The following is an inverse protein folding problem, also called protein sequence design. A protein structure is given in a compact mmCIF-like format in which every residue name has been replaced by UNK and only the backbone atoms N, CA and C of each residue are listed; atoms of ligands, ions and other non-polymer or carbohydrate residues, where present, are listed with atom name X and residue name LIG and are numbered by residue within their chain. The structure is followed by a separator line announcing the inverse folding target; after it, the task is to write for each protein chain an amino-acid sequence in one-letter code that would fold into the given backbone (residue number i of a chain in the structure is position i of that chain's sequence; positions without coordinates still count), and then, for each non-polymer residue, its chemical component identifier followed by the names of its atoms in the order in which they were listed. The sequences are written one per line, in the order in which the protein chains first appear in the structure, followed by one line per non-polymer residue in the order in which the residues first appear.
data_IF_405101106928
#
_entry.id   IF_405101106928
#
_cell.length_a   1.000
_cell.length_b   1.000
_cell.length_c   1.000
_cell.angle_alpha   90.00
_cell.angle_beta   90.00
_cell.angle_gamma   90.00
#
_symmetry.space_group_name_H-M   'P 1'
#
loop_
_entity.id
_entity.type
_entity.pdbx_description
1 polymer ?
#
# COMPACT_ATOMS: atom_id res chain seq x y z
N UNK A 1 9.28 17.73 18.57
CA UNK A 1 10.81 17.24 18.20
C UNK A 1 10.29 16.76 16.60
N UNK A 2 11.33 18.11 15.99
CA UNK A 2 10.91 17.74 14.86
C UNK A 2 12.35 17.10 14.24
N UNK A 3 12.82 15.80 13.78
CA UNK A 3 13.46 15.05 13.07
C UNK A 3 13.55 15.34 11.81
N UNK A 4 14.25 16.38 11.29
CA UNK A 4 14.95 16.69 10.28
C UNK A 4 16.16 15.56 9.56
N UNK A 5 15.20 14.76 8.81
CA UNK A 5 16.39 13.08 8.42
C UNK A 5 16.99 13.90 6.89
N UNK A 6 17.77 14.04 7.38
CA UNK A 6 18.96 14.29 5.71
C UNK A 6 18.72 13.42 4.91
N UNK A 7 17.87 13.85 3.39
CA UNK A 7 17.70 13.73 2.27
C UNK A 7 19.07 14.09 1.13
N UNK A 8 20.25 14.58 1.46
CA UNK A 8 21.51 15.16 0.98
C UNK A 8 22.34 14.06 0.32
N UNK A 9 22.30 12.73 0.76
CA UNK A 9 23.33 11.67 -0.16
C UNK A 9 22.13 10.94 -0.65
N UNK A 10 22.58 11.45 -2.09
CA UNK A 10 22.47 10.68 -3.26
C UNK A 10 22.49 11.01 -4.68
N UNK A 11 23.38 12.48 -4.62
CA UNK A 11 23.12 13.48 -5.95
C UNK A 11 24.73 13.39 -6.27
N UNK A 12 25.48 12.87 -5.40
CA UNK A 12 26.80 13.44 -5.70
C UNK A 12 27.80 13.01 -7.10
N UNK A 13 27.10 11.11 -7.37
CA UNK A 13 28.37 10.25 -8.07
C UNK A 13 27.69 10.20 -9.83
N UNK A 14 27.82 11.50 -10.28
CA UNK A 14 27.96 11.30 -11.89
C UNK A 14 29.41 11.76 -12.15
N UNK A 15 30.01 11.18 -13.09
CA UNK A 15 31.54 11.54 -13.39
C UNK A 15 31.06 12.87 -14.41
N UNK A 16 32.21 13.72 -14.71
CA UNK A 16 32.38 14.91 -15.77
C UNK A 16 32.35 14.42 -16.94
N UNK A 17 31.44 15.01 -17.58
CA UNK A 17 31.32 14.61 -19.00
C UNK A 17 32.40 16.03 -19.38
N UNK A 18 33.48 15.68 -19.90
CA UNK A 18 34.18 16.96 -20.75
C UNK A 18 33.65 16.76 -22.00
N UNK A 19 32.77 18.23 -22.13
CA UNK A 19 32.59 18.61 -23.32
C UNK A 19 31.17 19.58 -23.08
N UNK A 20 31.32 20.96 -23.22
CA UNK A 20 30.19 22.38 -23.15
C UNK A 20 28.92 21.35 -22.53
N UNK A 21 28.92 21.90 -20.93
CA UNK A 21 27.70 21.71 -20.56
C UNK A 21 26.65 22.23 -21.51
N UNK A 22 25.87 21.43 -22.28
CA UNK A 22 24.20 21.56 -22.65
C UNK A 22 23.20 22.58 -22.12
N UNK A 23 22.95 23.36 -22.50
CA UNK A 23 21.71 24.12 -21.88
C UNK A 23 20.31 23.04 -21.22
N UNK A 24 19.81 22.37 -21.56
CA UNK A 24 19.59 21.16 -21.86
C UNK A 24 19.60 20.13 -20.39
N UNK A 25 20.85 19.82 -20.22
CA UNK A 25 21.61 18.76 -19.63
C UNK A 25 21.40 19.58 -18.26
N UNK A 26 22.38 20.95 -17.96
CA UNK A 26 21.85 22.02 -16.86
C UNK A 26 20.52 22.11 -16.70
N UNK A 27 19.65 21.81 -17.29
CA UNK A 27 18.22 22.58 -16.89
C UNK A 27 17.07 20.85 -16.59
N UNK A 28 18.05 19.97 -16.99
CA UNK A 28 17.67 18.45 -16.58
C UNK A 28 18.22 17.68 -14.95
N UNK A 29 19.58 18.50 -14.37
CA UNK A 29 20.24 18.44 -13.34
C UNK A 29 19.50 19.28 -12.44
N UNK A 30 19.00 20.41 -12.71
CA UNK A 30 18.41 21.16 -11.49
C UNK A 30 16.57 21.08 -11.44
N UNK A 31 16.20 19.74 -12.17
CA UNK A 31 14.86 19.85 -12.60
C UNK A 31 14.98 18.45 -11.78
N UNK A 32 16.21 17.49 -11.18
CA UNK A 32 15.73 16.20 -10.99
C UNK A 32 15.86 15.13 -12.34
N UNK A 33 16.02 15.65 -13.42
CA UNK A 33 16.61 14.62 -14.54
C UNK A 33 15.49 14.64 -15.59
N UNK A 34 13.91 16.13 -15.47
CA UNK A 34 13.07 16.04 -16.40
C UNK A 34 12.86 17.70 -16.50
N UNK A 35 12.57 17.82 -17.64
CA UNK A 35 11.93 19.04 -18.20
C UNK A 35 11.46 19.37 -18.87
N UNK A 36 10.38 20.71 -18.76
CA UNK A 36 9.35 20.79 -19.90
C UNK A 36 9.64 21.69 -20.88
N UNK A 37 9.77 20.93 -22.17
CA UNK A 37 10.07 21.88 -23.28
C UNK A 37 8.73 22.68 -23.90
N UNK A 38 9.06 23.84 -23.95
CA UNK A 38 7.92 24.62 -24.07
C UNK A 38 8.10 24.97 -25.98
N UNK A 39 7.32 25.35 -26.71
CA UNK A 39 7.26 25.38 -28.05
C UNK A 39 8.16 26.27 -29.07
N UNK A 40 8.43 27.45 -28.30
CA UNK A 40 9.69 28.31 -28.64
C UNK A 40 10.64 28.18 -27.60
N UNK A 41 11.00 27.40 -27.09
CA UNK A 41 12.56 27.27 -26.17
C UNK A 41 13.56 26.76 -26.64
N UNK A 42 14.42 27.98 -26.85
CA UNK A 42 15.53 27.35 -27.36
C UNK A 42 16.85 25.81 -27.05
N UNK A 43 16.23 25.63 -26.11
CA UNK A 43 16.31 23.50 -25.70
C UNK A 43 15.86 22.98 -26.81
N UNK A 44 14.97 23.33 -27.58
CA UNK A 44 13.82 22.07 -28.21
C UNK A 44 14.60 21.48 -29.07
N UNK A 45 15.81 22.02 -29.82
CA UNK A 45 16.52 21.12 -30.98
C UNK A 45 17.92 20.33 -30.50
N UNK A 46 18.06 20.53 -28.76
CA UNK A 46 19.25 20.39 -28.38
C UNK A 46 18.16 18.89 -27.68
N UNK A 47 16.77 19.04 -27.36
CA UNK A 47 15.67 18.14 -27.11
C UNK A 47 15.89 16.97 -27.83
N UNK A 48 15.39 17.19 -28.97
CA UNK A 48 15.17 16.90 -29.98
C UNK A 48 16.65 15.71 -30.71
N UNK A 49 17.59 16.48 -30.39
CA UNK A 49 19.24 15.71 -30.55
C UNK A 49 18.97 14.82 -29.82
N UNK A 50 18.81 14.96 -28.54
CA UNK A 50 19.43 14.15 -27.60
C UNK A 50 18.39 12.90 -27.48
N UNK A 51 16.82 12.59 -27.96
CA UNK A 51 16.04 11.91 -28.03
C UNK A 51 16.34 10.79 -29.19
N UNK A 52 16.92 11.70 -29.98
CA UNK A 52 17.67 10.63 -31.25
C UNK A 52 18.99 9.98 -31.11
N UNK A 53 19.39 10.89 -30.42
CA UNK A 53 20.85 9.92 -29.49
C UNK A 53 20.66 9.04 -28.67
N UNK A 54 19.31 8.43 -28.15
CA UNK A 54 18.96 7.84 -26.97
C UNK A 54 19.08 8.35 -25.64
N UNK A 55 19.79 9.37 -25.62
CA UNK A 55 20.25 10.07 -24.09
C UNK A 55 19.16 10.97 -23.28
N UNK A 56 17.84 11.08 -24.06
CA UNK A 56 16.83 11.86 -23.49
C UNK A 56 15.05 10.46 -24.17
N UNK A 57 14.48 10.72 -23.34
CA UNK A 57 13.02 10.33 -23.78
C UNK A 57 11.75 11.18 -23.53
N UNK A 58 11.23 10.97 -24.44
CA UNK A 58 9.60 11.86 -24.29
C UNK A 58 9.16 11.10 -23.40
N UNK A 59 8.47 11.76 -22.28
CA UNK A 59 7.63 10.95 -21.47
C UNK A 59 6.26 11.80 -21.74
N UNK A 60 6.13 12.93 -21.93
CA UNK A 60 4.51 13.57 -21.44
C UNK A 60 4.87 14.34 -22.50
N UNK A 61 3.70 14.99 -23.76
CA UNK A 61 3.74 15.89 -24.88
C UNK A 61 4.13 17.20 -23.93
N UNK A 62 5.62 17.39 -24.45
CA UNK A 62 6.44 18.69 -23.94
C UNK A 62 7.14 18.34 -23.08
N UNK A 63 7.20 17.44 -22.66
CA UNK A 63 8.27 16.98 -21.18
C UNK A 63 9.11 16.09 -21.53
N UNK A 64 10.51 15.74 -21.50
CA UNK A 64 11.75 15.01 -21.78
C UNK A 64 12.11 14.87 -20.35
N UNK A 65 12.62 13.55 -20.19
CA UNK A 65 13.29 13.46 -19.08
C UNK A 65 14.93 12.53 -19.59
N UNK A 66 15.75 12.48 -18.84
CA UNK A 66 17.03 11.57 -18.84
C UNK A 66 16.29 10.21 -19.29
N UNK A 67 17.13 9.41 -20.31
CA UNK A 67 16.82 8.08 -20.53
C UNK A 67 17.43 7.01 -19.38
N UNK A 68 18.26 7.08 -19.04
CA UNK A 68 18.86 6.47 -17.86
C UNK A 68 17.93 6.48 -16.14
N UNK A 69 17.18 7.79 -16.12
CA UNK A 69 16.37 7.79 -15.26
C UNK A 69 14.43 7.66 -15.46
N UNK A 70 14.30 7.32 -16.67
CA UNK A 70 13.06 7.77 -17.05
C UNK A 70 11.86 6.42 -16.06
N UNK A 71 12.58 5.54 -15.85
CA UNK A 71 11.65 4.49 -14.94
C UNK A 71 11.75 4.78 -13.47
N UNK A 72 12.58 5.77 -13.05
CA UNK A 72 12.56 6.23 -11.49
C UNK A 72 10.96 6.67 -11.40
N UNK A 73 10.05 6.38 -10.66
CA UNK A 73 8.75 6.42 -9.85
C UNK A 73 8.94 8.44 -9.60
N UNK A 74 9.95 8.81 -9.20
CA UNK A 74 9.92 10.39 -8.91
C UNK A 74 10.11 11.04 -10.17
N UNK A 75 10.92 10.48 -10.90
CA UNK A 75 11.17 11.59 -12.11
C UNK A 75 9.28 11.41 -13.37
N UNK A 76 8.91 9.91 -13.24
CA UNK A 76 7.46 10.15 -13.28
C UNK A 76 6.62 10.96 -12.81
N UNK A 77 6.63 11.17 -11.30
CA UNK A 77 5.62 12.12 -10.80
C UNK A 77 5.97 13.00 -11.25
N UNK A 78 8.00 13.77 -11.33
CA UNK A 78 7.66 15.35 -11.82
C UNK A 78 7.37 15.42 -13.42
N UNK A 79 7.39 14.77 -13.96
CA UNK A 79 6.94 14.98 -15.56
C UNK A 79 5.61 14.71 -15.16
N UNK A 80 4.65 14.37 -14.79
CA UNK A 80 2.85 14.33 -14.66
C UNK A 80 2.97 15.52 -14.32
N UNK A 81 3.73 16.11 -13.39
CA UNK A 81 3.70 17.61 -12.49
C UNK A 81 3.65 18.54 -13.69
N UNK A 82 5.10 18.14 -14.60
CA UNK A 82 5.38 19.73 -15.22
C UNK A 82 4.61 19.07 -16.64
N UNK A 83 4.10 18.33 -16.91
CA UNK A 83 2.83 18.40 -17.96
C UNK A 83 1.69 19.33 -17.55
N UNK A 84 1.34 18.67 -16.63
CA UNK A 84 0.08 19.10 -16.15
C UNK A 84 0.12 19.83 -14.35
N UNK A 85 0.25 20.84 -13.85
CA UNK A 85 0.13 21.24 -12.70
C UNK A 85 -0.86 21.07 -11.80
N UNK A 86 -1.97 20.58 -12.35
CA UNK A 86 -3.24 20.66 -11.41
C UNK A 86 -3.66 19.12 -11.28
N UNK A 87 -2.52 18.07 -11.78
CA UNK A 87 -2.70 16.72 -11.57
C UNK A 87 -1.90 16.38 -10.51
N UNK A 88 -3.06 15.33 -9.23
CA UNK A 88 -3.02 15.28 -8.36
C UNK A 88 -2.30 13.48 -8.17
N UNK A 89 -1.29 13.36 -8.23
CA UNK A 89 -0.59 12.10 -7.52
C UNK A 89 -1.49 11.47 -7.05
N UNK A 90 -1.62 9.87 -7.20
CA UNK A 90 -2.55 8.90 -6.41
C UNK A 90 -1.78 7.68 -6.64
N UNK A 91 -2.39 6.89 -5.63
CA UNK A 91 -2.11 4.89 -5.48
C UNK A 91 -0.51 4.71 -4.73
N UNK A 92 0.24 3.99 -5.50
CA UNK A 92 1.26 3.34 -4.69
C UNK A 92 2.27 4.15 -4.66
N UNK A 93 2.68 5.38 -5.61
CA UNK A 93 3.43 6.79 -5.74
C UNK A 93 3.02 7.68 -4.90
N UNK A 94 2.12 7.80 -4.69
CA UNK A 94 1.40 8.92 -3.17
C UNK A 94 1.65 8.22 -1.73
N UNK A 95 1.25 7.13 -1.92
CA UNK A 95 1.95 6.57 -0.27
C UNK A 95 3.51 5.87 0.00
N UNK A 96 4.44 5.66 -1.10
CA UNK A 96 5.65 5.91 -0.90
C UNK A 96 6.31 7.19 -0.63
N UNK A 97 5.61 8.02 -1.46
CA UNK A 97 6.13 9.81 -1.43
C UNK A 97 5.41 10.21 0.27
N UNK A 98 4.68 9.80 0.85
CA UNK A 98 4.30 9.94 1.95
C UNK A 98 4.40 9.07 3.43
N UNK A 99 5.53 7.96 3.18
CA UNK A 99 6.41 7.30 4.16
C UNK A 99 5.61 5.87 4.25
N UNK A 100 5.26 5.18 3.49
CA UNK A 100 5.05 3.75 3.31
C UNK A 100 6.06 3.19 2.80
N UNK A 101 6.41 2.25 3.40
CA UNK A 101 7.24 0.91 2.80
C UNK A 101 6.42 0.06 1.99
N UNK A 102 7.32 -0.03 0.79
CA UNK A 102 6.44 -1.05 -0.10
C UNK A 102 6.18 -2.36 0.76
N UNK A 103 5.25 -3.26 0.18
CA UNK A 103 5.42 -4.89 0.44
C UNK A 103 6.79 -5.59 0.00
N UNK A 104 7.09 -6.09 0.72
CA UNK A 104 8.26 -6.86 0.92
C UNK A 104 9.56 -6.00 0.88
N UNK A 105 9.57 -5.07 1.17
CA UNK A 105 10.46 -4.08 1.03
C UNK A 105 11.11 -3.66 2.27
N UNK A 106 12.37 -3.34 2.98
CA UNK A 106 13.05 -3.02 3.96
C UNK A 106 12.61 -1.46 4.70
N UNK A 107 12.94 -0.98 3.14
CA UNK A 107 13.29 0.70 3.33
C UNK A 107 12.01 0.93 2.25
N UNK A 108 12.16 2.60 1.99
CA UNK A 108 10.89 3.22 1.75
C UNK A 108 12.10 3.33 0.23
N UNK A 109 11.42 2.73 -0.77
CA UNK A 109 11.94 2.12 -2.40
C UNK A 109 11.03 1.87 -3.12
N UNK A 110 10.90 3.64 -3.75
CA UNK A 110 10.35 3.59 -5.31
C UNK A 110 10.53 3.11 -6.27
N UNK A 111 11.23 2.06 -6.39
CA UNK A 111 11.44 1.42 -7.07
C UNK A 111 10.58 -0.26 -7.48
N UNK A 112 9.35 -0.25 -6.56
CA UNK A 112 8.50 -1.14 -6.55
C UNK A 112 7.62 -0.29 -6.56
N UNK A 113 7.47 0.70 -7.32
CA UNK A 113 6.24 1.10 -7.93
C UNK A 113 6.61 1.28 -9.97
N UNK A 114 5.85 0.39 -10.22
CA UNK A 114 6.33 0.55 -11.70
C UNK A 114 5.98 1.62 -12.45
N UNK A 115 3.99 1.96 -11.94
CA UNK A 115 3.16 2.83 -13.03
C UNK A 115 2.85 3.76 -11.80
N UNK A 116 3.19 5.13 -12.12
CA UNK A 116 2.39 6.17 -11.75
C UNK A 116 1.14 6.68 -11.73
N UNK A 117 0.19 6.88 -11.35
CA UNK A 117 -1.32 7.07 -11.32
C UNK A 117 -1.66 8.55 -10.65
N UNK A 118 -1.81 9.23 -11.52
CA UNK A 118 -2.41 10.89 -11.07
C UNK A 118 -4.19 11.16 -11.85
N UNK A 119 -4.73 12.36 -10.98
CA UNK A 119 -6.03 12.47 -11.47
C UNK A 119 -5.90 13.52 -11.98
N UNK A 120 -5.95 13.98 -13.14
CA UNK A 120 -6.26 15.03 -13.87
C UNK A 120 -7.31 15.67 -14.00
N UNK A 121 -8.03 17.11 -13.57
CA UNK A 121 -9.62 17.69 -13.89
C UNK A 121 -9.96 17.58 -15.36
N UNK A 122 -8.71 17.87 -16.43
CA UNK A 122 -8.81 18.28 -17.75
C UNK A 122 -8.55 17.60 -18.95
N UNK A 123 -7.27 16.25 -18.15
CA UNK A 123 -6.66 15.98 -19.24
C UNK A 123 -6.64 14.62 -18.84
N UNK A 124 -6.53 13.18 -19.68
CA UNK A 124 -5.87 11.77 -19.17
C UNK A 124 -5.04 11.79 -20.44
N UNK A 125 -4.23 10.54 -19.84
CA UNK A 125 -2.83 10.06 -20.72
C UNK A 125 -2.90 8.88 -20.44
N UNK A 126 -2.42 8.32 -21.08
CA UNK A 126 -1.46 6.93 -20.64
C UNK A 126 -0.31 6.52 -21.37
N UNK A 127 0.58 6.52 -20.81
CA UNK A 127 2.15 6.41 -21.39
C UNK A 127 2.82 5.05 -20.59
N UNK A 128 3.62 4.79 -20.91
CA UNK A 128 4.25 3.34 -20.60
C UNK A 128 4.83 4.35 -18.86
N UNK A 129 4.42 2.94 -18.02
CA UNK A 129 4.84 3.67 -16.35
C UNK A 129 4.29 4.84 -15.65
N UNK A 130 2.90 5.26 -17.00
CA UNK A 130 2.51 6.83 -16.40
C UNK A 130 1.09 6.67 -16.81
N UNK A 131 0.00 6.72 -15.86
CA UNK A 131 -1.27 6.75 -15.96
C UNK A 131 -2.09 7.86 -15.47
N UNK A 132 -2.61 8.90 -16.41
CA UNK A 132 -3.58 9.89 -15.42
C UNK A 132 -5.01 10.05 -16.37
N UNK A 133 -5.68 9.91 -15.29
CA UNK A 133 -6.99 9.25 -15.34
C UNK A 133 -7.97 11.38 -15.67
N UNK A 134 -9.06 10.99 -16.46
CA UNK A 134 -9.60 12.70 -16.24
C UNK A 134 -10.69 12.36 -15.25
N UNK A 135 -10.13 13.31 -14.23
CA UNK A 135 -10.56 12.78 -12.72
C UNK A 135 -10.76 13.96 -11.72
N UNK A 136 -11.66 14.47 -11.29
CA UNK A 136 -11.52 15.32 -10.18
C UNK A 136 -11.53 14.97 -8.88
N UNK A 137 -10.03 15.40 -7.86
CA UNK A 137 -10.22 15.04 -6.75
C UNK A 137 -10.44 16.42 -5.86
N UNK A 138 -11.21 16.44 -4.85
CA UNK A 138 -11.55 17.53 -4.29
C UNK A 138 -10.58 17.74 -3.38
N UNK A 139 -10.26 19.48 -3.65
CA UNK A 139 -9.33 19.77 -2.80
C UNK A 139 -8.77 19.00 -1.34
N UNK A 140 -9.81 19.05 -0.58
CA UNK A 140 -10.05 18.35 1.15
C UNK A 140 -9.28 16.90 0.77
N UNK A 141 -9.01 16.34 -0.37
CA UNK A 141 -8.22 15.24 -0.10
C UNK A 141 -6.96 15.44 -1.12
N UNK A 142 -6.30 16.48 -1.55
CA UNK A 142 -4.97 16.59 -2.09
C UNK A 142 -4.10 17.20 -0.77
N UNK A 143 -2.77 17.18 -1.04
CA UNK A 143 -1.69 17.47 -0.31
C UNK A 143 -0.87 18.16 -1.43
N UNK A 144 0.41 17.98 -1.06
CA UNK A 144 1.52 18.60 -1.23
C UNK A 144 2.64 17.90 -0.99
N UNK A 145 3.47 16.78 -1.88
CA UNK A 145 5.13 16.41 -1.74
C UNK A 145 5.52 16.95 -2.17
N UNK A 146 6.92 18.14 -2.02
CA UNK A 146 7.72 18.80 -2.32
C UNK A 146 7.44 19.17 -3.70
N UNK A 147 6.24 20.13 -3.84
CA UNK A 147 5.39 20.95 -4.78
C UNK A 147 4.64 20.19 -5.44
N UNK A 148 5.08 18.64 -5.75
CA UNK A 148 3.72 18.00 -6.34
C UNK A 148 2.37 17.98 -5.54
N UNK A 149 1.75 18.04 -6.27
CA UNK A 149 0.31 17.72 -5.52
C UNK A 149 0.02 16.15 -5.77
N UNK A 150 -0.61 15.89 -4.30
CA UNK A 150 -0.51 14.20 -3.97
C UNK A 150 -2.32 14.08 -3.61
N UNK A 151 -3.01 13.07 -3.50
CA UNK A 151 -4.11 12.82 -3.18
C UNK A 151 -3.60 12.37 -1.55
N UNK A 152 -4.23 12.29 -0.40
CA UNK A 152 -3.87 11.95 0.90
C UNK A 152 -3.87 10.50 1.13
N UNK A 153 -3.32 10.08 2.05
CA UNK A 153 -2.85 8.43 2.16
C UNK A 153 -4.22 7.40 1.85
N UNK A 154 -5.38 8.00 2.49
CA UNK A 154 -6.73 7.60 2.79
C UNK A 154 -7.23 7.55 1.56
N UNK A 155 -7.17 8.41 0.44
CA UNK A 155 -7.60 8.23 -0.94
C UNK A 155 -6.81 7.62 -2.06
N UNK A 156 -5.25 6.90 -1.59
CA UNK A 156 -4.95 6.11 -2.41
C UNK A 156 -5.13 4.62 -1.93
N UNK A 157 -5.23 4.65 -0.39
CA UNK A 157 -5.89 2.73 0.27
C UNK A 157 -7.00 2.81 -0.18
N UNK A 158 -7.99 3.96 -0.42
CA UNK A 158 -9.43 3.73 -0.93
C UNK A 158 -9.10 2.98 -2.02
N UNK A 159 -8.54 3.91 -3.40
CA UNK A 159 -8.31 3.40 -4.41
C UNK A 159 -8.08 1.54 -4.78
N UNK A 160 -6.89 1.70 -4.03
CA UNK A 160 -6.00 0.58 -4.22
C UNK A 160 -7.13 -0.42 -3.46
N UNK A 161 -7.61 -0.28 -2.27
CA UNK A 161 -8.77 -1.29 -1.82
C UNK A 161 -9.81 -1.75 -2.59
N UNK A 162 -10.25 -0.52 -3.10
CA UNK A 162 -11.45 -1.61 -4.58
C UNK A 162 -11.24 -1.86 -5.46
N UNK A 163 -9.93 -1.91 -5.80
CA UNK A 163 -8.63 -2.83 -6.34
C UNK A 163 -8.19 -3.82 -6.52
N UNK A 164 -8.66 -4.49 -5.35
CA UNK A 164 -7.85 -5.28 -4.73
C UNK A 164 -6.28 -5.66 -4.37
N UNK A 165 -5.58 -4.58 -4.13
CA UNK A 165 -4.46 -3.89 -4.00
C UNK A 165 -3.88 -4.15 -2.29
N UNK A 166 -4.61 -5.53 -2.04
CA UNK A 166 -4.46 -5.42 -0.52
C UNK A 166 -3.17 -5.24 -0.22
N UNK A 167 -2.14 -5.73 0.16
CA UNK A 167 -0.80 -5.57 0.33
C UNK A 167 -0.48 -4.24 0.91
N UNK A 168 -0.55 -3.54 -0.30
CA UNK A 168 -0.40 -2.45 0.17
C UNK A 168 -1.26 -1.40 1.14
N UNK A 169 -2.42 -1.92 0.96
CA UNK A 169 -3.23 -1.39 2.35
C UNK A 169 -3.56 -1.91 3.46
N UNK A 170 -2.81 -3.07 3.33
CA UNK A 170 -1.97 -3.59 4.99
C UNK A 170 -0.82 -2.84 5.45
N UNK A 171 -0.01 -2.81 4.31
CA UNK A 171 1.41 -1.91 4.71
C UNK A 171 1.12 -0.87 5.32
N UNK A 172 0.01 0.50 4.54
CA UNK A 172 -0.46 1.62 4.98
C UNK A 172 -0.96 1.41 6.32
N UNK A 173 -1.60 0.76 6.83
CA UNK A 173 -2.50 -0.10 8.47
C UNK A 173 -1.62 -0.09 9.42
N UNK A 174 -0.47 -1.06 8.80
CA UNK A 174 0.18 -1.67 9.86
C UNK A 174 1.81 -0.41 10.04
N UNK A 175 1.67 0.06 9.41
CA UNK A 175 2.95 1.50 9.49
C UNK A 175 2.09 2.37 10.15
N UNK A 176 0.33 2.63 10.22
CA UNK A 176 -0.27 3.67 10.47
C UNK A 176 -0.17 4.62 10.13
N UNK A 177 0.13 4.56 9.21
CA UNK A 177 0.10 6.26 7.65
C UNK A 177 -1.76 6.52 7.61
N UNK A 178 -2.19 5.22 8.05
CA UNK A 178 -3.58 5.41 8.05
C UNK A 178 -4.26 4.68 9.14
N UNK A 179 -5.75 4.91 9.36
CA UNK A 179 -6.55 4.39 10.12
C UNK A 179 -7.45 3.49 9.78
N UNK A 180 -8.54 2.57 10.19
CA UNK A 180 -9.87 2.30 9.88
C UNK A 180 -11.09 3.96 9.58
N UNK A 181 -10.62 4.21 10.69
CA UNK A 181 -10.98 5.71 11.29
C UNK A 181 -11.29 6.80 10.07
N UNK A 182 -9.78 7.30 9.74
CA UNK A 182 -9.50 7.95 8.59
C UNK A 182 -9.71 7.58 7.42
N UNK A 183 -9.44 6.49 6.84
CA UNK A 183 -10.34 6.05 5.62
C UNK A 183 -11.81 6.42 5.79
N UNK A 184 -12.44 5.80 6.68
CA UNK A 184 -14.04 5.72 6.71
C UNK A 184 -14.50 7.69 6.21
N UNK A 185 -13.68 8.32 7.16
CA UNK A 185 -13.87 9.67 6.54
C UNK A 185 -13.38 10.08 5.50
N UNK A 186 -12.77 9.88 5.14
CA UNK A 186 -12.36 9.99 3.23
C UNK A 186 -13.19 9.04 2.69
N UNK A 187 -14.52 8.86 2.71
CA UNK A 187 -15.44 7.44 2.14
C UNK A 187 -15.80 8.33 1.11
N UNK A 188 -16.12 9.60 1.04
CA UNK A 188 -16.65 10.38 -0.06
C UNK A 188 -15.48 10.72 -1.19
N UNK A 189 -14.33 10.77 -0.98
CA UNK A 189 -13.15 10.64 -2.29
C UNK A 189 -13.31 10.57 -3.22
N UNK A 190 -13.88 9.20 -3.24
CA UNK A 190 -14.00 8.03 -4.58
C UNK A 190 -15.16 7.50 -4.81
N UNK A 191 -16.21 7.63 -4.00
CA UNK A 191 -17.29 7.15 -3.98
C UNK A 191 -18.59 7.64 -5.10
N UNK A 192 -18.61 8.35 -6.30
CA UNK A 192 -19.20 8.86 -7.49
C UNK A 192 -18.36 8.02 -8.96
N UNK A 193 -16.81 7.56 -8.38
CA UNK A 193 -16.34 7.01 -9.37
C UNK A 193 -15.96 5.69 -9.52
N UNK A 194 -16.43 5.27 -8.18
CA UNK A 194 -16.64 3.50 -7.99
C UNK A 194 -17.49 3.19 -7.72
N UNK A 195 -18.80 3.92 -7.36
CA UNK A 195 -19.68 3.33 -6.23
C UNK A 195 -19.97 3.41 -4.93
N UNK A 196 -20.64 3.72 -4.31
CA UNK A 196 -20.75 3.33 -2.73
C UNK A 196 -20.36 2.21 -2.47
N UNK A 197 -21.17 1.32 -3.32
CA UNK A 197 -21.41 -0.21 -2.55
C UNK A 197 -19.66 -1.12 -2.59
N UNK A 198 -19.22 -0.32 -3.41
CA UNK A 198 -17.70 -0.75 -3.51
C UNK A 198 -16.71 -0.07 -2.72
N UNK A 199 -17.01 1.11 -2.70
CA UNK A 199 -16.08 2.21 -1.01
C UNK A 199 -17.00 1.37 0.13
N UNK A 200 -18.07 0.85 0.12
CA UNK A 200 -18.74 0.78 1.71
C UNK A 200 -18.32 -0.91 1.83
N UNK A 201 -18.33 -1.73 0.82
CA UNK A 201 -17.12 -3.30 0.93
C UNK A 201 -15.80 -2.78 1.22
N UNK A 202 -14.88 -1.99 0.50
CA UNK A 202 -13.60 -1.76 0.95
C UNK A 202 -13.72 -1.24 2.49
N UNK A 203 -14.23 -0.53 2.78
CA UNK A 203 -14.07 0.44 3.86
C UNK A 203 -14.55 -0.75 5.19
N UNK A 204 -15.80 -1.88 5.02
CA UNK A 204 -16.06 -2.80 5.63
C UNK A 204 -14.87 -3.71 5.67
N UNK A 205 -13.92 -3.95 4.82
CA UNK A 205 -12.55 -4.89 5.24
C UNK A 205 -11.61 -4.28 6.10
N UNK A 206 -11.44 -2.91 5.22
CA UNK A 206 -10.30 -1.78 6.02
C UNK A 206 -10.60 -2.16 8.00
N UNK A 207 -12.09 -1.72 7.69
CA UNK A 207 -12.24 -2.09 9.31
C UNK A 207 -12.08 -3.28 10.79
N UNK A 208 -11.64 -3.87 9.77
CA UNK A 208 -10.57 -5.24 10.26
C UNK A 208 -9.39 -4.66 10.58
N UNK A 209 -8.68 -3.50 10.19
CA UNK A 209 -7.19 -3.40 10.54
C UNK A 209 -6.37 -4.67 10.22
N UNK A 210 -6.59 -4.81 9.06
CA UNK A 210 -5.86 -6.02 8.58
C UNK A 210 -4.25 -5.39 8.44
N UNK A 211 -3.26 -6.34 8.52
CA UNK A 211 -1.81 -6.23 8.55
C UNK A 211 -0.97 -6.81 7.20
N UNK A 212 -1.65 -7.81 7.18
CA UNK A 212 -1.18 -9.44 5.86
C UNK A 212 -2.56 -9.06 5.37
N UNK A 213 -2.31 -9.48 4.16
CA UNK A 213 -3.58 -10.49 3.59
C UNK A 213 -4.03 -11.65 3.46
N UNK A 214 -3.26 -12.28 4.86
CA UNK A 214 -3.99 -13.48 4.95
C UNK A 214 -5.04 -13.15 6.77
N UNK A 215 -4.33 -11.95 7.33
CA UNK A 215 -5.07 -11.43 8.43
C UNK A 215 -6.74 -11.60 8.02
N UNK A 216 -6.67 -10.67 6.61
CA UNK A 216 -7.95 -9.84 5.88
C UNK A 216 -8.79 -11.42 5.44
N UNK A 217 -7.84 -12.00 4.56
CA UNK A 217 -8.26 -14.01 4.47
C UNK A 217 -9.39 -14.34 5.65
N UNK A 218 -8.54 -14.27 7.18
CA UNK A 218 -8.87 -14.87 8.19
C UNK A 218 -10.29 -13.48 8.43
N UNK A 219 -10.56 -12.71 8.56
CA UNK A 219 -11.15 -11.63 8.83
C UNK A 219 -12.75 -11.59 8.21
N UNK A 220 -12.69 -11.83 6.88
CA UNK A 220 -13.69 -11.89 6.20
C UNK A 220 -14.22 -13.71 6.27
N UNK A 221 -13.29 -14.07 6.42
CA UNK A 221 -14.12 -15.72 6.94
C UNK A 221 -14.72 -15.64 7.95
N UNK A 222 -14.25 -15.17 9.20
CA UNK A 222 -15.23 -15.16 10.49
C UNK A 222 -16.14 -14.20 10.42
N UNK A 223 -16.28 -12.96 9.50
CA UNK A 223 -17.55 -12.11 9.27
C UNK A 223 -18.21 -13.06 8.21
N UNK A 224 -18.13 -13.79 7.55
CA UNK A 224 -19.04 -14.63 6.82
C UNK A 224 -20.06 -15.86 7.21
N UNK A 225 -18.79 -16.04 8.08
CA UNK A 225 -19.50 -17.30 9.13
C UNK A 225 -20.63 -16.71 10.14
N UNK A 226 -20.31 -15.41 10.43
CA UNK A 226 -21.17 -14.41 11.61
C UNK A 226 -20.17 -14.79 12.92
N UNK A 227 -19.20 -15.11 13.33
CA UNK A 227 -18.24 -14.59 14.60
C UNK A 227 -18.10 -13.17 15.04
N UNK A 228 -18.38 -12.94 16.24
CA UNK A 228 -19.02 -11.95 16.78
C UNK A 228 -17.78 -12.01 17.99
N UNK A 229 -17.27 -10.39 18.68
CA UNK A 229 -16.89 -10.46 19.80
C UNK A 229 -14.93 -10.64 19.62
N UNK A 230 -14.52 -10.51 18.21
CA UNK A 230 -13.33 -10.97 18.13
C UNK A 230 -12.62 -9.28 17.76
N UNK A 231 -11.23 -8.96 17.61
CA UNK A 231 -10.93 -8.06 17.41
C UNK A 231 -9.44 -8.61 16.94
N UNK A 232 -9.26 -7.78 15.40
CA UNK A 232 -7.67 -7.66 15.41
C UNK A 232 -6.57 -6.81 16.26
N UNK A 233 -5.25 -7.66 15.25
CA UNK A 233 -4.35 -6.71 15.87
C UNK A 233 -4.32 -6.62 17.70
N UNK A 234 -4.63 -6.85 18.31
CA UNK A 234 -4.66 -7.13 19.70
C UNK A 234 -3.61 -7.33 20.55
N UNK A 235 -3.35 -5.94 21.43
CA UNK A 235 -2.40 -5.88 22.20
C UNK A 235 -2.54 -6.59 23.85
N UNK A 236 -1.50 -8.01 24.43
CA UNK A 236 -1.37 -8.47 25.27
C UNK A 236 -0.65 -8.27 26.36
N UNK A 237 -0.86 -7.91 26.94
CA UNK A 237 0.16 -7.46 28.46
C UNK A 237 0.85 -8.82 28.66
N UNK A 238 1.89 -9.09 29.22
CA UNK A 238 2.08 -10.49 29.83
C UNK A 238 3.47 -10.05 30.66
N UNK A 239 3.66 -11.09 31.64
CA UNK A 239 4.58 -10.42 32.49
C UNK A 239 6.13 -10.51 31.52
N UNK A 240 6.27 -11.62 30.63
CA UNK A 240 7.28 -11.72 30.02
C UNK A 240 7.71 -10.37 28.40
N UNK A 241 6.30 -9.69 28.37
CA UNK A 241 6.20 -8.47 27.47
C UNK A 241 4.58 -8.50 27.35
N UNK A 242 4.90 -7.72 25.70
CA UNK A 242 3.55 -6.86 25.32
C UNK A 242 3.73 -7.74 23.69
N UNK A 243 2.87 -8.43 23.60
CA UNK A 243 2.60 -9.43 22.26
C UNK A 243 1.02 -8.81 21.33
N UNK A 244 1.25 -8.91 20.30
CA UNK A 244 0.17 -8.63 19.63
C UNK A 244 -0.41 -9.72 18.96
N UNK A 245 -2.01 -10.00 19.12
CA UNK A 245 -2.45 -10.80 18.42
C UNK A 245 -3.16 -10.62 17.04
N UNK A 246 -3.01 -11.34 15.90
CA UNK A 246 -3.90 -11.21 14.42
C UNK A 246 -5.20 -11.13 14.74
N UNK A 247 -5.89 -12.18 15.53
CA UNK A 247 -7.26 -12.05 16.10
C UNK A 247 -7.54 -12.68 17.32
N UNK A 248 -8.20 -12.14 18.26
CA UNK A 248 -8.40 -12.25 19.42
C UNK A 248 -9.92 -12.55 20.27
N UNK A 249 -10.22 -13.40 20.64
CA UNK A 249 -11.81 -13.39 21.23
C UNK A 249 -11.37 -13.27 23.15
N UNK A 250 -10.88 -11.81 23.50
CA UNK A 250 -10.76 -11.42 24.45
C UNK A 250 -11.24 -12.20 25.98
N UNK A 251 -12.91 -12.23 25.68
CA UNK A 251 -13.90 -12.72 26.52
C UNK A 251 -13.21 -14.44 27.00
N UNK A 252 -12.71 -15.05 25.94
CA UNK A 252 -12.56 -16.85 26.08
C UNK A 252 -11.26 -16.69 25.81
N UNK A 253 -10.17 -15.23 25.83
CA UNK A 253 -8.56 -15.81 25.48
C UNK A 253 -8.28 -16.87 24.78
N UNK A 254 -8.87 -16.64 23.61
CA UNK A 254 -8.62 -17.58 21.82
C UNK A 254 -8.20 -16.45 21.39
N UNK A 255 -6.95 -17.10 20.90
CA UNK A 255 -5.92 -16.47 19.60
C UNK A 255 -5.80 -16.97 18.55
N UNK A 256 -5.51 -16.30 17.01
CA UNK A 256 -5.78 -16.91 15.83
C UNK A 256 -4.09 -16.04 15.47
N UNK A 257 -3.03 -16.98 15.22
CA UNK A 257 -1.83 -16.26 14.71
C UNK A 257 -2.31 -16.19 13.21
N UNK A 258 -1.45 -15.81 12.54
CA UNK A 258 -1.21 -16.38 11.00
C UNK A 258 -0.29 -16.07 10.76
N UNK A 259 0.81 -17.11 10.73
CA UNK A 259 2.25 -17.33 10.56
C UNK A 259 3.14 -17.25 8.82
N UNK A 260 3.56 -16.32 8.65
CA UNK A 260 4.33 -16.53 7.57
C UNK A 260 5.49 -17.01 7.62
N UNK A 261 5.89 -17.71 6.30
CA UNK A 261 7.55 -18.54 6.24
C UNK A 261 8.17 -17.65 6.74
N UNK A 262 8.36 -16.83 7.11
CA UNK A 262 9.75 -16.25 7.29
C UNK A 262 9.95 -16.03 8.87
N UNK A 263 9.28 -16.10 9.74
CA UNK A 263 9.46 -16.14 11.33
C UNK A 263 10.38 -17.37 11.78
N UNK A 264 10.50 -18.52 10.76
CA UNK A 264 11.13 -19.82 11.33
C UNK A 264 12.51 -19.69 10.69
N UNK A 265 13.01 -18.70 10.47
CA UNK A 265 14.46 -19.03 9.48
C UNK A 265 15.81 -19.13 10.32
N UNK A 266 15.63 -18.46 11.42
CA UNK A 266 16.57 -18.63 12.06
C UNK A 266 16.19 -19.37 13.48
N UNK A 267 17.27 -20.26 14.59
CA UNK A 267 17.06 -20.31 15.48
C UNK A 267 16.30 -19.52 16.82
N UNK A 268 16.97 -18.51 16.76
CA UNK A 268 16.53 -17.28 17.66
C UNK A 268 15.03 -17.06 17.26
N UNK A 269 14.91 -16.76 16.28
CA UNK A 269 13.58 -16.75 15.58
C UNK A 269 12.31 -17.56 16.02
N UNK A 270 12.76 -18.96 16.04
CA UNK A 270 11.95 -20.33 16.65
C UNK A 270 12.25 -20.09 18.18
N UNK A 271 13.29 -19.59 18.62
CA UNK A 271 13.18 -19.82 20.23
C UNK A 271 12.08 -18.49 20.92
N UNK A 272 12.15 -16.79 19.84
CA UNK A 272 11.27 -16.19 20.74
C UNK A 272 10.22 -16.63 20.22
N UNK A 273 9.66 -17.22 19.06
CA UNK A 273 8.21 -17.54 18.63
C UNK A 273 7.63 -18.78 20.19
N UNK A 274 9.01 -19.63 20.36
CA UNK A 274 8.17 -20.93 21.65
C UNK A 274 7.94 -20.12 22.98
N UNK A 275 8.98 -18.66 23.14
CA UNK A 275 8.51 -18.31 24.49
C UNK A 275 7.58 -17.19 24.37
N UNK A 276 6.92 -16.45 23.13
CA UNK A 276 6.16 -16.10 22.71
C UNK A 276 4.65 -17.05 23.48
N UNK A 277 4.53 -17.80 22.44
CA UNK A 277 3.35 -19.05 23.40
C UNK A 277 3.19 -19.34 24.65
N UNK A 278 4.53 -20.01 25.15
CA UNK A 278 4.60 -20.21 27.02
C UNK A 278 3.79 -19.46 27.19
N UNK A 279 4.61 -17.85 26.96
CA UNK A 279 4.09 -16.38 28.21
C UNK A 279 2.71 -16.81 27.57
N UNK A 280 1.91 -16.34 26.92
CA UNK A 280 0.45 -16.44 26.34
C UNK A 280 0.13 -17.65 27.36
N UNK A 281 0.30 -18.76 26.78
CA UNK A 281 -0.42 -19.67 27.44
C UNK A 281 -0.48 -20.03 29.19
N UNK A 282 0.42 -19.61 29.98
CA UNK A 282 0.86 -18.61 31.06
C UNK A 282 -0.37 -17.70 31.76
N UNK A 283 -0.94 -17.16 30.93
CA UNK A 283 -2.11 -16.40 31.03
C UNK A 283 -2.78 -16.51 30.04
N UNK A 284 -3.47 -17.91 30.27
CA UNK A 284 -4.98 -19.01 30.10
C UNK A 284 -5.09 -18.34 28.61
N UNK A 285 -3.86 -18.03 27.71
CA UNK A 285 -4.76 -17.85 26.17
C UNK A 285 -4.56 -19.24 25.28
N UNK A 286 -5.26 -19.42 24.66
CA UNK A 286 -5.57 -20.78 23.62
C UNK A 286 -5.12 -20.38 22.18
N UNK A 287 -3.98 -20.51 21.89
CA UNK A 287 -3.17 -20.11 20.06
C UNK A 287 -3.59 -21.05 19.43
N UNK A 288 -3.94 -20.81 18.19
CA UNK A 288 -3.74 -21.55 16.92
C UNK A 288 -2.69 -20.77 16.16
N UNK A 289 -1.86 -21.67 15.50
CA UNK A 289 -1.24 -20.83 14.69
C UNK A 289 -1.30 -21.41 13.46
N UNK A 290 -1.79 -20.97 12.04
CA UNK A 290 -1.76 -21.37 10.97
C UNK A 290 -1.14 -20.61 10.12
N UNK A 291 -0.65 -21.36 8.79
CA UNK A 291 -0.54 -20.57 7.85
C UNK A 291 -0.98 -20.28 6.82
N UNK A 292 -0.66 -19.12 5.98
CA UNK A 292 -1.61 -18.75 4.98
C UNK A 292 -2.25 -19.86 4.00
N UNK A 293 -1.58 -21.02 3.70
CA UNK A 293 -1.66 -22.50 2.66
C UNK A 293 -2.68 -23.24 3.67
N UNK A 294 -3.03 -23.30 4.85
CA UNK A 294 -3.40 -23.90 6.00
C UNK A 294 -4.91 -23.23 5.60
N UNK A 295 -4.78 -22.20 5.91
CA UNK A 295 -6.00 -20.91 6.27
C UNK A 295 -6.88 -21.03 4.50
N UNK A 296 -5.99 -20.91 3.75
CA UNK A 296 -6.75 -20.93 1.73
C UNK A 296 -7.13 -22.71 1.67
N UNK A 297 -6.39 -23.23 2.23
CA UNK A 297 -6.68 -25.09 1.58
C UNK A 297 -7.68 -25.59 2.89
N UNK A 298 -7.88 -25.74 3.89
CA UNK A 298 -8.66 -25.82 5.09
C UNK A 298 -9.42 -25.10 6.03
N UNK A 299 -9.81 -23.47 5.66
CA UNK A 299 -10.79 -22.61 6.39
C UNK A 299 -11.46 -22.99 7.20
N UNK A 300 -12.48 -24.18 7.07
CA UNK A 300 -13.61 -24.70 7.50
C UNK A 300 -12.66 -25.17 9.10
N UNK A 301 -11.28 -25.71 8.73
CA UNK A 301 -10.81 -26.97 10.10
C UNK A 301 -10.59 -25.45 10.83
N UNK A 302 -9.83 -24.51 10.71
CA UNK A 302 -9.81 -23.30 11.25
C UNK A 302 -10.92 -22.47 11.93
N UNK A 303 -12.30 -22.70 11.32
CA UNK A 303 -13.23 -21.95 12.33
C UNK A 303 -13.95 -22.86 13.20
N UNK A 304 -13.97 -23.98 13.14
CA UNK A 304 -14.79 -25.28 13.70
C UNK A 304 -13.92 -25.01 14.57
N UNK A 305 -12.59 -25.11 14.90
CA UNK A 305 -11.75 -25.08 16.28
C UNK A 305 -11.90 -23.79 16.68
N UNK A 306 -12.49 -22.66 16.32
CA UNK A 306 -12.51 -21.58 16.83
C UNK A 306 -13.98 -21.82 17.69
N UNK A 307 -15.18 -22.21 16.99
CA UNK A 307 -15.99 -22.32 17.35
C UNK A 307 -16.30 -23.56 18.73
N UNK A 308 -15.31 -24.58 18.61
CA UNK A 308 -15.54 -25.58 20.02
C UNK A 308 -15.10 -24.81 21.17
N UNK A 309 -14.10 -23.88 21.04
CA UNK A 309 -13.39 -23.19 22.12
C UNK A 309 -14.12 -21.57 22.31
N UNK A 310 -14.99 -20.94 22.11
CA UNK A 310 -16.00 -19.76 21.90
C UNK A 310 -17.26 -20.20 22.70
N UNK A 311 -17.95 -18.82 23.08
CA UNK A 311 -19.05 -19.30 23.56
C UNK A 311 -20.36 -19.38 22.81
N UNK A 312 -20.94 -19.55 22.87
CA UNK A 312 -22.33 -20.01 21.94
C UNK A 312 -22.69 -18.90 21.20
N UNK A 313 -23.28 -17.92 22.20
CA UNK A 313 -23.82 -16.30 21.75
C UNK A 313 -22.50 -15.80 20.62
N UNK A 314 -21.29 -15.94 20.72
CA UNK A 314 -20.23 -15.64 19.46
C UNK A 314 -20.32 -16.74 18.62
N UNK A 315 -20.58 -17.79 18.83
CA UNK A 315 -20.25 -18.70 17.34
C UNK A 315 -21.45 -19.49 16.71
N UNK A 316 -21.10 -19.18 15.45
CA UNK A 316 -21.82 -19.38 14.46
C UNK A 316 -21.98 -20.92 14.16
N UNK A 317 -22.99 -21.65 13.31
CA UNK A 317 -22.79 -23.08 13.07
C UNK A 317 -21.69 -22.71 11.49
N UNK A 318 -20.97 -23.52 11.47
CA UNK A 318 -19.96 -23.49 10.40
C UNK A 318 -21.19 -24.62 9.35
N UNK A 319 -21.46 -23.83 8.24
CA UNK A 319 -22.15 -24.18 7.41
C UNK A 319 -21.36 -23.97 6.35
N UNK A 320 -20.67 -23.61 5.80
CA UNK A 320 -19.90 -22.98 4.31
C UNK A 320 -18.89 -24.35 4.22
N UNK A 321 -18.78 -24.86 2.91
CA UNK A 321 -17.66 -25.26 2.66
C UNK A 321 -16.34 -24.73 2.30
N UNK A 322 -14.79 -25.64 1.83
CA UNK A 322 -13.83 -25.00 2.23
C UNK A 322 -13.59 -24.09 0.85
N UNK A 323 -14.54 -24.66 -0.01
CA UNK A 323 -14.59 -23.71 -1.37
C UNK A 323 -15.49 -22.39 -1.25
N UNK A 324 -16.50 -22.36 -0.73
CA UNK A 324 -17.15 -21.60 -0.63
C UNK A 324 -16.17 -20.02 0.65
N UNK A 325 -15.71 -20.65 1.33
CA UNK A 325 -14.78 -19.94 2.59
C UNK A 325 -13.68 -19.04 1.80
N UNK A 326 -13.10 -20.29 1.04
CA UNK A 326 -12.01 -19.46 -0.18
C UNK A 326 -12.25 -18.44 -1.04
N UNK A 327 -13.56 -18.75 -1.60
CA UNK A 327 -13.90 -17.37 -2.52
C UNK A 327 -14.20 -16.28 -1.68
N UNK A 328 -14.61 -16.16 -0.81
CA UNK A 328 -15.41 -15.08 0.27
C UNK A 328 -13.86 -14.64 0.74
N UNK A 329 -13.15 -15.65 1.50
CA UNK A 329 -11.47 -14.87 1.68
C UNK A 329 -10.76 -13.91 0.54
N UNK A 330 -10.81 -14.56 -0.65
CA UNK A 330 -9.92 -13.62 -1.99
C UNK A 330 -11.16 -12.50 -2.49
N UNK A 331 -12.30 -12.22 -2.32
CA UNK A 331 -13.09 -11.54 -1.97
C UNK A 331 -14.02 -11.63 -3.93
N UNK A 332 -14.25 -12.72 -3.60
CA UNK A 332 -14.81 -13.24 -5.22
C UNK A 332 -15.88 -13.13 -4.82
N UNK A 333 -17.17 -12.82 -5.20
CA UNK A 333 -18.51 -12.78 -4.88
C UNK A 333 -19.39 -14.16 -4.68
N UNK A 334 -19.79 -14.81 -3.77
CA UNK A 334 -20.86 -15.94 -3.95
C UNK A 334 -21.36 -15.75 -5.32
N UNK A 335 -21.10 -17.10 -6.23
CA UNK A 335 -22.05 -17.40 -7.27
C UNK A 335 -23.78 -17.78 -6.94
#
# INVERSE_FOLDING_TARGET
MSTDLDLADGFSDVPPINGGVNELELDMRDCGGVVRIHRFSRTRGQADRAVKAGRAIRMLPGVVADAGRADDSRVKMQAIHMWHRDAVIIGKAALVAQGVIPPGSRTRDFSAVHEVEAFSRTRGIKREGILVHRWRVPRRYATQYRDVPMAIPEASVLLLAVRGEWEWVCEALRQKLVTPRSCRSARSCLSWKFGRHRITAALADISFNPWSVPELWLSRALRAVGFTGWHSNTRVDTAEGAFTLDQAFDAERVGVEVDGRCVHGTPEGYEATMMRSASLDRHGWRMLHITPTMLRQRPRFVLEWLAQRIHKRHRPKVMMSDHELSRIMLGLTPT
#
